data_IF_857164725751
#
_entry.id   IF_857164725751
#
_cell.length_a   1.000
_cell.length_b   1.000
_cell.length_c   1.000
_cell.angle_alpha   90.00
_cell.angle_beta   90.00
_cell.angle_gamma   90.00
#
_symmetry.space_group_name_H-M   'P 1'
#
loop_
_entity.id
_entity.type
_entity.pdbx_description
1 polymer ?
#
# COMPACT_ATOMS: atom_id res chain seq x y z
N UNK A 1 -35.30 -2.90 48.40
CA UNK A 1 -35.66 -2.49 47.17
C UNK A 1 -35.13 -1.11 46.43
N UNK A 2 -35.31 -0.62 47.40
CA UNK A 2 -33.75 0.91 47.13
C UNK A 2 -32.75 0.46 46.93
N UNK A 3 -31.89 -0.37 47.64
CA UNK A 3 -30.78 -0.94 47.15
C UNK A 3 -30.16 -1.72 45.66
N UNK A 4 -31.48 -2.24 45.21
CA UNK A 4 -31.75 -2.77 43.66
C UNK A 4 -31.68 -1.33 43.06
N UNK A 5 -32.71 -0.36 43.01
CA UNK A 5 -32.83 0.98 42.35
C UNK A 5 -31.50 1.51 42.43
N UNK A 6 -30.95 2.06 43.20
CA UNK A 6 -29.11 2.54 43.72
C UNK A 6 -28.76 1.42 42.61
N UNK A 7 -28.46 0.58 42.61
CA UNK A 7 -27.37 -0.66 41.65
C UNK A 7 -27.87 -0.41 39.91
N UNK A 8 -29.13 0.04 39.82
CA UNK A 8 -29.41 0.27 38.62
C UNK A 8 -28.98 1.49 38.01
N UNK A 9 -29.21 2.35 38.73
CA UNK A 9 -28.74 3.69 38.83
C UNK A 9 -27.40 4.10 38.47
N UNK A 10 -26.16 2.99 39.09
CA UNK A 10 -24.74 3.23 39.34
C UNK A 10 -24.27 2.33 38.03
N UNK A 11 -24.76 1.34 37.39
CA UNK A 11 -24.59 0.48 36.53
C UNK A 11 -24.76 1.06 34.99
N UNK A 12 -26.57 2.07 35.07
CA UNK A 12 -27.08 3.11 34.03
C UNK A 12 -25.81 4.49 33.97
N UNK A 13 -25.39 4.93 34.94
CA UNK A 13 -24.48 5.63 34.78
C UNK A 13 -23.02 5.38 34.42
N UNK A 14 -22.62 4.05 34.85
CA UNK A 14 -21.72 3.59 34.60
C UNK A 14 -21.43 3.26 32.91
N UNK A 15 -22.64 2.76 32.03
CA UNK A 15 -22.67 2.93 30.95
C UNK A 15 -22.60 4.12 29.76
N UNK A 16 -23.17 5.25 30.85
CA UNK A 16 -23.39 6.31 29.72
C UNK A 16 -21.52 7.07 29.79
N UNK A 17 -20.72 6.77 31.23
CA UNK A 17 -19.74 7.25 30.78
C UNK A 17 -18.70 6.71 29.83
N UNK A 18 -19.33 4.88 29.93
CA UNK A 18 -18.17 4.29 28.84
C UNK A 18 -18.98 4.82 27.52
N UNK A 19 -20.00 5.02 27.21
CA UNK A 19 -20.48 5.66 26.01
C UNK A 19 -20.07 6.91 25.47
N UNK A 20 -19.86 8.01 26.42
CA UNK A 20 -19.34 9.01 26.61
C UNK A 20 -17.55 9.23 26.12
N UNK A 21 -16.97 8.36 26.62
CA UNK A 21 -15.59 7.83 26.51
C UNK A 21 -15.27 7.40 25.31
N UNK A 22 -15.93 6.19 24.52
CA UNK A 22 -15.64 5.76 23.34
C UNK A 22 -16.05 6.70 22.25
N UNK A 23 -17.74 7.16 22.16
CA UNK A 23 -17.69 8.53 21.71
C UNK A 23 -16.37 9.88 21.10
N UNK A 24 -15.78 10.00 22.28
CA UNK A 24 -14.95 10.73 22.60
C UNK A 24 -13.53 10.09 21.75
N UNK A 25 -13.01 9.14 22.06
CA UNK A 25 -11.71 8.21 21.54
C UNK A 25 -12.28 8.60 20.14
N UNK A 26 -13.81 7.70 19.72
CA UNK A 26 -13.92 7.28 17.92
C UNK A 26 -13.99 8.60 17.51
N UNK A 27 -14.70 9.88 17.98
CA UNK A 27 -14.07 11.36 17.76
C UNK A 27 -12.60 11.98 17.41
N UNK A 28 -12.04 11.40 18.40
CA UNK A 28 -10.42 11.83 18.07
C UNK A 28 -9.84 11.02 17.00
N UNK A 29 -10.34 9.46 16.80
CA UNK A 29 -9.65 9.15 15.58
C UNK A 29 -10.28 9.24 14.67
N UNK A 30 -11.72 9.77 14.61
CA UNK A 30 -11.93 10.61 13.12
C UNK A 30 -11.10 11.66 12.80
N UNK A 31 -11.09 12.49 13.29
CA UNK A 31 -9.92 13.63 13.25
C UNK A 31 -8.84 13.40 12.79
N UNK A 32 -8.16 12.58 13.18
CA UNK A 32 -6.96 11.47 12.76
C UNK A 32 -6.86 11.02 11.27
N UNK A 33 -7.84 10.14 11.27
CA UNK A 33 -8.05 9.20 10.10
C UNK A 33 -8.70 9.92 8.86
N UNK A 34 -9.88 11.15 9.12
CA UNK A 34 -9.74 12.17 7.97
C UNK A 34 -9.09 12.23 6.93
N UNK A 35 -7.96 13.48 7.95
CA UNK A 35 -7.07 14.11 6.79
C UNK A 35 -6.33 12.85 6.52
N UNK A 36 -5.67 11.79 7.17
CA UNK A 36 -4.57 10.53 6.55
C UNK A 36 -5.38 9.69 5.08
N UNK A 37 -6.55 10.28 4.94
CA UNK A 37 -7.76 10.06 3.93
C UNK A 37 -7.29 10.64 3.24
N UNK A 38 -7.64 11.89 3.58
CA UNK A 38 -7.47 13.10 2.13
C UNK A 38 -5.84 12.85 2.05
N UNK A 39 -4.43 12.68 2.39
CA UNK A 39 -3.37 12.44 1.80
C UNK A 39 -3.26 11.23 1.00
N UNK A 40 -4.03 9.86 1.47
CA UNK A 40 -3.32 8.58 0.81
C UNK A 40 -4.48 9.33 -0.92
N UNK A 41 -5.49 9.76 -0.37
CA UNK A 41 -6.36 10.35 -1.98
C UNK A 41 -5.39 10.79 -2.53
N UNK A 42 -5.10 12.13 -2.01
CA UNK A 42 -4.34 13.04 -3.07
C UNK A 42 -3.13 12.21 -3.74
N UNK A 43 -2.40 11.29 -3.00
CA UNK A 43 -1.21 10.12 -3.72
C UNK A 43 -1.82 9.80 -4.40
N UNK A 44 -2.99 8.92 -4.27
CA UNK A 44 -3.72 8.13 -5.96
C UNK A 44 -4.04 9.00 -7.19
N UNK A 45 -4.59 10.21 -6.85
CA UNK A 45 -5.26 11.03 -7.85
C UNK A 45 -3.92 11.79 -8.52
N UNK A 46 -2.91 11.50 -7.83
CA UNK A 46 -1.71 11.83 -8.96
C UNK A 46 -1.55 11.12 -10.24
N UNK A 47 -1.35 9.99 -9.71
CA UNK A 47 -1.43 8.55 -10.97
C UNK A 47 -2.85 8.39 -11.64
N UNK A 48 -4.03 8.74 -11.26
CA UNK A 48 -5.14 8.51 -11.94
C UNK A 48 -5.20 9.51 -12.73
N UNK A 49 -4.70 11.07 -12.41
CA UNK A 49 -4.68 12.46 -13.14
C UNK A 49 -3.86 11.86 -14.47
N UNK A 50 -2.89 11.56 -14.29
CA UNK A 50 -1.57 11.36 -15.26
C UNK A 50 -2.25 9.84 -16.05
N UNK A 51 -2.99 8.89 -15.86
CA UNK A 51 -3.90 8.02 -16.68
C UNK A 51 -4.99 8.63 -17.52
N UNK A 52 -5.52 9.39 -16.87
CA UNK A 52 -6.75 10.44 -17.83
C UNK A 52 -6.10 11.16 -18.86
N UNK A 53 -5.18 11.97 -18.14
CA UNK A 53 -4.08 13.02 -19.68
C UNK A 53 -4.02 12.11 -20.53
N UNK A 54 -2.70 10.69 -20.59
CA UNK A 54 -2.41 10.02 -21.39
C UNK A 54 -4.01 8.90 -21.93
N UNK A 55 -4.96 8.46 -21.43
CA UNK A 55 -5.78 8.54 -22.39
C UNK A 55 -6.62 9.23 -23.37
N UNK A 56 -5.77 10.73 -23.56
CA UNK A 56 -6.60 11.34 -24.63
C UNK A 56 -5.71 11.23 -25.64
N UNK A 57 -4.16 10.72 -25.56
CA UNK A 57 -2.74 10.66 -26.57
C UNK A 57 -3.66 9.25 -27.77
N UNK A 58 -4.58 8.36 -27.47
CA UNK A 58 -4.84 7.17 -27.82
C UNK A 58 -4.89 5.54 -26.99
N UNK A 59 -5.37 4.50 -27.86
CA UNK A 59 -5.64 3.69 -27.07
C UNK A 59 -4.17 2.71 -26.23
N UNK A 60 -2.92 3.03 -27.98
CA UNK A 60 -1.94 2.40 -27.61
C UNK A 60 -1.29 3.28 -26.12
N UNK A 61 -1.23 4.14 -26.42
CA UNK A 61 -0.80 4.88 -25.45
C UNK A 61 -1.34 4.97 -23.56
N UNK A 62 -2.44 4.96 -23.63
CA UNK A 62 -2.94 4.62 -22.54
C UNK A 62 -2.89 3.09 -22.16
N UNK A 63 -3.15 1.70 -23.07
CA UNK A 63 -2.83 0.44 -22.45
C UNK A 63 -1.39 -0.13 -22.19
N UNK A 64 -0.09 0.83 -22.71
CA UNK A 64 1.34 0.92 -22.30
C UNK A 64 1.03 1.61 -20.98
N UNK A 65 0.64 2.67 -21.02
CA UNK A 65 0.83 3.31 -19.69
C UNK A 65 -0.11 2.31 -18.22
N UNK A 66 -1.02 2.04 -19.01
CA UNK A 66 -1.49 1.25 -17.41
C UNK A 66 -1.08 -0.06 -17.87
N UNK A 67 -0.31 -0.68 -18.22
CA UNK A 67 0.46 -1.77 -17.62
C UNK A 67 1.50 -1.67 -17.51
N UNK A 68 2.45 -0.89 -17.40
CA UNK A 68 3.40 -0.02 -16.86
C UNK A 68 3.16 0.29 -15.80
N UNK A 69 2.14 1.00 -15.33
CA UNK A 69 2.15 1.38 -14.37
C UNK A 69 1.76 0.56 -13.47
N UNK A 70 0.93 -0.30 -13.89
CA UNK A 70 0.59 -1.25 -12.56
C UNK A 70 1.55 -2.31 -12.42
N UNK A 71 2.35 -2.69 -13.29
CA UNK A 71 4.06 -3.30 -12.97
C UNK A 71 4.76 -3.19 -12.00
N UNK A 72 4.88 -1.36 -12.53
CA UNK A 72 5.79 -0.58 -11.70
C UNK A 72 4.69 -0.20 -10.09
N UNK A 73 3.76 -0.56 -10.12
CA UNK A 73 2.91 -0.54 -8.91
C UNK A 73 3.15 -1.54 -7.75
N UNK A 74 3.37 -2.72 -8.56
CA UNK A 74 3.24 -4.06 -7.58
C UNK A 74 4.78 -3.94 -7.46
N UNK A 75 5.78 -3.76 -8.60
CA UNK A 75 7.14 -4.36 -8.32
C UNK A 75 7.80 -3.06 -7.69
N UNK A 76 7.34 -2.21 -7.69
CA UNK A 76 8.42 -0.85 -6.88
C UNK A 76 7.05 -0.30 -6.01
N UNK A 77 6.02 0.39 -6.27
CA UNK A 77 5.59 1.57 -5.31
C UNK A 77 5.13 0.56 -4.14
N UNK A 78 4.45 -0.51 -4.50
CA UNK A 78 4.17 -1.08 -3.51
C UNK A 78 4.53 -1.93 -2.29
N UNK A 79 5.88 -2.58 -3.08
CA UNK A 79 7.14 -3.02 -2.47
C UNK A 79 7.62 -1.93 -1.19
N UNK A 80 8.08 -0.77 -1.67
CA UNK A 80 8.56 0.46 -1.03
C UNK A 80 7.46 0.88 0.06
N UNK A 81 6.28 0.56 0.20
CA UNK A 81 5.32 1.39 0.80
C UNK A 81 4.81 0.22 1.71
N UNK A 82 5.06 -1.00 1.74
CA UNK A 82 5.36 -2.37 2.32
C UNK A 82 6.27 -1.99 3.65
N UNK A 83 7.74 -1.85 2.68
CA UNK A 83 8.57 -1.58 3.63
C UNK A 83 9.13 -0.66 4.47
N UNK A 84 8.06 0.69 4.45
CA UNK A 84 8.07 1.91 4.65
C UNK A 84 7.46 1.26 5.86
N UNK A 85 6.67 0.67 5.98
CA UNK A 85 5.49 0.23 7.49
C UNK A 85 6.90 -0.28 8.75
N UNK A 86 7.66 -0.82 8.30
CA UNK A 86 8.65 -1.42 9.22
C UNK A 86 9.20 0.21 10.00
N UNK A 87 8.99 1.46 8.99
CA UNK A 87 9.30 2.61 9.84
C UNK A 87 8.70 2.94 11.20
N UNK A 88 7.36 3.10 10.44
CA UNK A 88 6.44 3.42 11.52
C UNK A 88 5.95 2.51 12.74
N UNK A 89 6.60 1.31 12.58
CA UNK A 89 6.58 0.46 13.89
C UNK A 89 7.85 0.91 14.53
N UNK A 90 8.91 1.40 14.24
CA UNK A 90 10.56 1.75 14.92
C UNK A 90 10.83 3.08 15.64
N UNK A 91 9.94 3.97 14.46
CA UNK A 91 9.39 5.30 14.89
C UNK A 91 8.28 5.55 15.98
N UNK A 92 7.31 4.67 15.68
CA UNK A 92 6.55 5.09 16.66
C UNK A 92 6.24 4.19 18.29
N UNK A 93 7.44 3.08 18.24
CA UNK A 93 7.99 3.10 19.55
C UNK A 93 8.98 3.43 20.11
N UNK A 94 9.80 4.61 19.26
CA UNK A 94 10.81 5.21 19.55
C UNK A 94 10.73 6.59 20.16
N UNK A 95 9.16 7.29 19.81
CA UNK A 95 8.46 8.39 20.02
C UNK A 95 7.64 8.21 21.36
N UNK A 96 7.09 7.14 21.25
CA UNK A 96 6.30 6.79 22.60
C UNK A 96 7.06 6.05 23.76
N UNK A 97 8.79 5.98 23.68
CA UNK A 97 9.34 5.58 24.01
C UNK A 97 10.42 7.28 24.86
N UNK A 98 10.17 8.39 24.22
CA UNK A 98 10.97 9.53 24.39
C UNK A 98 12.25 9.71 24.00
N UNK A 99 12.48 8.54 23.24
CA UNK A 99 13.90 8.51 22.40
C UNK A 99 13.80 9.50 20.78
N UNK A 100 13.12 10.23 21.05
CA UNK A 100 13.39 11.23 19.92
C UNK A 100 14.46 11.68 18.58
N UNK A 101 15.96 11.38 18.57
CA UNK A 101 16.55 11.37 18.21
C UNK A 101 16.26 10.45 17.79
N UNK A 102 15.97 9.00 17.85
CA UNK A 102 16.10 7.51 17.25
C UNK A 102 15.25 8.01 16.23
N UNK A 103 13.93 8.13 16.57
CA UNK A 103 13.16 8.45 15.25
C UNK A 103 13.34 9.17 13.95
N UNK A 104 14.55 10.48 14.40
CA UNK A 104 15.69 10.72 12.84
C UNK A 104 16.92 10.03 12.06
N UNK A 105 17.32 8.69 13.30
CA UNK A 105 18.28 7.85 13.07
C UNK A 105 17.32 6.57 11.98
N UNK A 106 16.43 6.71 12.48
CA UNK A 106 15.81 5.24 11.76
C UNK A 106 15.27 5.92 10.83
N UNK A 107 14.54 7.06 10.29
CA UNK A 107 13.97 7.98 9.05
C UNK A 107 15.00 8.16 8.28
N UNK A 108 16.74 7.80 8.49
CA UNK A 108 17.69 8.20 7.55
C UNK A 108 18.05 6.86 7.18
N UNK A 109 18.07 5.82 8.13
CA UNK A 109 18.41 4.85 7.74
C UNK A 109 17.27 3.52 6.65
N UNK A 110 16.03 4.06 7.08
CA UNK A 110 14.79 3.24 6.10
C UNK A 110 14.89 4.16 4.90
N UNK A 111 15.78 5.55 4.34
CA UNK A 111 15.76 5.85 2.95
C UNK A 111 16.86 5.88 2.84
N UNK A 112 18.21 5.58 3.47
CA UNK A 112 19.15 4.76 2.84
C UNK A 112 18.95 3.07 2.12
N UNK A 113 18.26 2.64 3.39
CA UNK A 113 17.66 1.01 3.10
C UNK A 113 16.54 1.29 2.00
N UNK A 114 15.83 1.78 1.46
CA UNK A 114 15.02 1.90 0.57
C UNK A 114 15.45 2.56 -0.72
N UNK A 115 16.28 3.24 -0.90
CA UNK A 115 17.12 3.61 -1.89
C UNK A 115 17.89 2.52 -2.52
N UNK A 116 18.65 1.77 -1.41
CA UNK A 116 19.20 0.48 -1.74
C UNK A 116 18.34 -0.55 -3.09
N UNK A 117 17.20 -0.36 -2.18
CA UNK A 117 16.05 -1.33 -3.12
C UNK A 117 16.21 -1.36 -4.12
N UNK A 118 15.97 0.44 -4.33
CA UNK A 118 15.48 0.64 -6.06
C UNK A 118 16.24 0.48 -6.87
N UNK A 119 17.36 0.49 -6.33
CA UNK A 119 18.73 -0.52 -7.51
C UNK A 119 18.31 -1.36 -8.50
N UNK A 120 17.98 -2.63 -7.78
CA UNK A 120 17.69 -3.86 -8.44
C UNK A 120 16.18 -4.01 -9.27
N UNK A 121 15.17 -2.75 -8.25
CA UNK A 121 13.86 -2.67 -9.15
C UNK A 121 14.26 -1.55 -10.18
N UNK A 122 14.87 -0.64 -10.17
CA UNK A 122 14.99 -0.01 -12.17
C UNK A 122 15.60 -1.02 -12.96
N UNK A 123 16.80 -2.01 -12.11
CA UNK A 123 17.17 -2.99 -12.71
C UNK A 123 15.77 -4.00 -13.98
N UNK A 124 14.98 -4.25 -13.45
CA UNK A 124 13.92 -5.01 -13.65
C UNK A 124 12.70 -4.02 -14.90
N UNK A 125 12.99 -2.95 -13.83
CA UNK A 125 11.97 -1.85 -14.66
C UNK A 125 12.90 -1.25 -16.14
N UNK A 126 13.73 -1.20 -16.45
CA UNK A 126 14.95 -1.05 -17.53
C UNK A 126 14.17 -2.54 -18.85
N UNK A 127 14.16 -3.33 -17.96
CA UNK A 127 14.20 -4.68 -18.56
C UNK A 127 12.49 -5.22 -18.80
N UNK A 128 11.48 -4.05 -19.02
CA UNK A 128 10.48 -4.56 -19.36
C UNK A 128 9.90 -4.25 -20.41
N UNK A 129 10.47 -3.50 -21.12
CA UNK A 129 9.71 -3.74 -22.38
C UNK A 129 9.91 -5.93 -23.16
N UNK A 130 11.44 -5.96 -22.62
CA UNK A 130 12.01 -7.36 -23.04
C UNK A 130 10.75 -8.47 -22.08
N UNK A 131 10.59 -8.43 -20.45
CA UNK A 131 9.45 -8.92 -19.74
C UNK A 131 8.24 -8.95 -20.70
N UNK A 132 7.91 -7.77 -20.55
CA UNK A 132 6.46 -7.98 -21.48
C UNK A 132 6.19 -8.81 -22.60
N UNK A 133 7.26 -8.77 -23.32
CA UNK A 133 7.52 -8.95 -24.78
C UNK A 133 7.28 -10.89 -24.40
N UNK A 134 8.01 -11.07 -23.47
CA UNK A 134 8.47 -12.66 -22.96
C UNK A 134 6.73 -13.05 -22.55
N UNK A 135 6.05 -12.24 -22.13
CA UNK A 135 4.67 -12.88 -21.49
C UNK A 135 3.82 -12.90 -22.72
N UNK A 136 4.52 -12.37 -23.89
CA UNK A 136 3.60 -12.41 -25.25
C UNK A 136 2.81 -11.18 -25.30
N UNK A 137 2.71 -10.34 -24.70
CA UNK A 137 2.63 -8.74 -24.96
C UNK A 137 2.64 -8.33 -26.62
N UNK A 138 1.68 -7.62 -27.07
CA UNK A 138 2.07 -6.71 -28.30
C UNK A 138 3.65 -6.25 -28.58
N UNK A 139 3.93 -6.48 -29.08
CA UNK A 139 5.41 -6.01 -29.33
C UNK A 139 5.68 -3.95 -29.41
N UNK A 140 4.62 -3.44 -30.18
CA UNK A 140 3.92 -1.94 -29.39
C UNK A 140 4.15 -1.54 -28.37
N UNK A 141 3.09 -2.08 -28.02
CA UNK A 141 2.68 -1.76 -26.40
C UNK A 141 4.05 -2.10 -25.31
N UNK A 142 4.50 -3.32 -25.69
CA UNK A 142 5.80 -3.50 -24.92
C UNK A 142 6.25 -2.37 -24.74
N UNK A 143 7.12 -2.07 -26.26
CA UNK A 143 7.81 -1.05 -26.46
C UNK A 143 7.95 0.28 -25.66
N UNK A 144 6.34 0.91 -26.04
CA UNK A 144 6.23 1.85 -25.02
C UNK A 144 6.00 1.71 -23.58
N UNK A 145 5.54 0.83 -23.02
CA UNK A 145 5.85 0.52 -21.81
C UNK A 145 7.03 0.18 -20.89
N UNK A 146 8.00 -0.20 -21.93
CA UNK A 146 9.15 -0.05 -21.17
C UNK A 146 9.48 1.04 -21.40
N UNK A 147 9.38 2.29 -22.57
CA UNK A 147 10.34 3.51 -22.62
C UNK A 147 9.20 3.96 -21.06
N UNK A 148 8.39 3.92 -21.04
CA UNK A 148 7.03 4.69 -19.72
C UNK A 148 7.92 4.24 -18.29
N UNK A 149 8.04 3.06 -17.93
CA UNK A 149 8.48 2.25 -16.65
C UNK A 149 10.07 2.95 -16.99
N UNK A 150 11.07 3.10 -17.83
CA UNK A 150 12.30 3.48 -17.75
C UNK A 150 12.43 5.27 -17.38
N UNK A 151 10.92 6.03 -17.57
CA UNK A 151 11.04 7.70 -17.70
C UNK A 151 10.27 7.24 -15.68
N UNK A 152 9.58 6.32 -15.44
CA UNK A 152 9.44 6.26 -13.72
C UNK A 152 10.07 6.07 -12.63
N UNK A 153 11.60 5.69 -13.17
CA UNK A 153 12.40 5.29 -12.32
C UNK A 153 13.05 6.54 -11.52
N UNK A 154 13.47 7.69 -11.88
CA UNK A 154 13.55 9.04 -11.04
C UNK A 154 12.36 9.06 -9.66
N UNK A 155 11.49 8.84 -9.96
CA UNK A 155 10.31 9.01 -9.46
C UNK A 155 10.21 8.18 -8.42
N UNK A 156 10.69 6.58 -8.69
CA UNK A 156 10.66 5.78 -7.96
C UNK A 156 11.86 6.20 -6.52
N UNK A 157 13.00 6.76 -7.17
CA UNK A 157 13.21 6.67 -5.40
C UNK A 157 12.85 8.28 -5.01
N UNK A 158 12.49 9.30 -5.19
CA UNK A 158 11.79 10.05 -4.65
C UNK A 158 10.43 9.27 -4.04
N UNK A 159 9.76 8.33 -4.45
CA UNK A 159 8.78 7.55 -4.17
C UNK A 159 9.14 6.77 -2.07
N UNK A 160 10.23 6.32 -2.48
CA UNK A 160 10.95 5.60 -1.88
C UNK A 160 11.37 6.73 -0.47
N UNK A 161 11.64 8.07 -0.74
CA UNK A 161 11.97 9.21 0.20
C UNK A 161 10.60 9.73 0.98
N UNK A 162 9.45 9.96 0.23
CA UNK A 162 7.99 10.87 0.56
C UNK A 162 7.94 9.54 1.69
N UNK A 163 7.85 8.41 1.40
CA UNK A 163 7.15 7.11 2.40
C UNK A 163 7.84 6.86 3.40
N UNK A 164 9.54 6.95 3.55
CA UNK A 164 10.02 7.37 5.04
C UNK A 164 9.75 8.55 5.91
N UNK A 165 9.62 9.68 5.25
CA UNK A 165 9.39 10.88 5.35
C UNK A 165 7.50 11.01 6.11
N UNK A 166 6.69 10.16 5.19
CA UNK A 166 5.52 10.59 5.63
C UNK A 166 5.28 9.40 7.35
N UNK A 167 5.95 8.78 7.16
CA UNK A 167 5.91 7.32 8.18
C UNK A 167 7.07 8.52 9.75
N UNK A 168 8.05 9.47 9.54
CA UNK A 168 8.41 9.78 10.15
C UNK A 168 7.23 11.22 10.54
N UNK A 169 6.46 12.09 10.09
CA UNK A 169 5.79 12.77 10.40
C UNK A 169 4.69 12.28 10.78
N UNK A 170 4.27 11.23 10.15
CA UNK A 170 2.52 10.31 11.02
C UNK A 170 2.77 9.79 12.61
N UNK A 171 4.23 9.39 12.29
CA UNK A 171 4.54 8.41 14.10
C UNK A 171 4.69 10.07 15.07
N UNK A 172 4.63 11.15 14.44
CA UNK A 172 4.39 12.17 15.82
C UNK A 172 2.92 12.54 15.48
N UNK A 173 2.07 11.83 14.61
CA UNK A 173 0.78 12.60 14.68
C UNK A 173 0.32 14.26 14.01
N UNK A 174 2.03 14.23 13.33
CA UNK A 174 1.81 15.42 12.47
C UNK A 174 1.46 15.22 10.63
N UNK A 175 0.01 15.20 10.93
CA UNK A 175 -0.74 14.81 9.80
C UNK A 175 -1.18 15.88 8.78
N UNK A 176 -1.22 17.43 9.39
CA UNK A 176 -1.58 18.29 8.37
C UNK A 176 -0.46 18.65 7.42
N UNK A 177 0.86 18.58 7.83
CA UNK A 177 2.01 19.24 7.00
C UNK A 177 1.85 18.19 5.63
N UNK A 178 1.62 16.86 6.04
CA UNK A 178 1.69 15.47 5.19
C UNK A 178 -0.02 15.80 4.19
N UNK A 179 -0.83 16.22 4.72
CA UNK A 179 -2.15 16.70 3.70
C UNK A 179 -2.07 18.09 2.88
N UNK A 180 -1.47 18.82 3.68
CA UNK A 180 -0.83 20.32 2.96
C UNK A 180 0.11 20.41 1.53
N UNK A 181 1.11 18.84 2.05
CA UNK A 181 2.35 18.82 1.19
C UNK A 181 1.58 17.53 0.15
N UNK A 182 0.40 16.96 0.10
CA UNK A 182 0.53 16.13 -0.54
C UNK A 182 -1.05 16.52 -1.94
N UNK A 183 -1.72 17.79 -1.25
CA UNK A 183 -2.56 18.16 -2.01
C UNK A 183 -2.15 19.28 -2.56
N UNK A 184 -1.17 20.41 -2.06
CA UNK A 184 -0.35 21.29 -2.63
C UNK A 184 0.20 20.38 -3.82
N UNK A 185 1.13 19.51 -3.64
CA UNK A 185 1.41 18.94 -4.87
C UNK A 185 0.78 18.07 -5.90
N UNK A 186 -0.35 17.69 -5.00
CA UNK A 186 -1.28 17.41 -6.76
C UNK A 186 -1.79 18.36 -7.59
N UNK A 187 -2.63 19.90 -6.86
CA UNK A 187 -2.43 20.96 -7.53
C UNK A 187 -1.90 21.22 -8.41
N UNK A 188 -0.32 21.34 -8.44
CA UNK A 188 0.57 21.76 -8.92
C UNK A 188 0.68 20.39 -10.19
N UNK A 189 0.65 19.20 -9.65
CA UNK A 189 0.60 18.15 -10.52
C UNK A 189 -0.88 18.17 -11.85
N UNK A 190 -1.53 18.46 -11.88
CA UNK A 190 -2.49 18.62 -13.24
C UNK A 190 -2.18 19.44 -13.83
N UNK A 191 -1.52 20.83 -13.88
CA UNK A 191 -1.45 21.33 -14.50
C UNK A 191 0.12 21.02 -15.33
N UNK A 192 1.25 20.77 -14.63
CA UNK A 192 2.29 20.02 -14.85
C UNK A 192 2.05 19.26 -15.89
N UNK A 193 1.44 17.99 -15.27
CA UNK A 193 1.01 16.43 -16.17
C UNK A 193 0.26 17.39 -17.59
N UNK A 194 -0.40 18.33 -17.62
CA UNK A 194 -0.86 18.43 -18.78
C UNK A 194 0.38 18.94 -20.01
N UNK A 195 0.92 20.21 -19.37
CA UNK A 195 1.59 20.66 -19.99
C UNK A 195 2.65 19.62 -20.67
N UNK A 196 3.32 18.55 -20.15
CA UNK A 196 4.14 17.99 -20.19
C UNK A 196 4.04 16.81 -21.33
N UNK A 197 2.17 16.53 -21.33
CA UNK A 197 1.48 15.28 -22.07
C UNK A 197 1.39 15.86 -23.65
N UNK A 198 0.80 17.01 -23.28
CA UNK A 198 0.08 17.84 -24.90
C UNK A 198 0.81 18.70 -25.17
N UNK A 199 2.04 19.90 -24.53
CA UNK A 199 2.73 20.70 -24.93
C UNK A 199 4.05 20.65 -25.47
N UNK A 200 4.35 19.38 -24.67
CA UNK A 200 5.57 18.84 -25.24
C UNK A 200 5.55 17.58 -25.95
N UNK A 201 6.84 17.39 -26.46
CA UNK A 201 6.67 16.09 -27.77
C UNK A 201 7.34 14.59 -26.76
N UNK A 202 6.97 14.85 -25.38
CA UNK A 202 6.80 13.59 -24.77
C UNK A 202 6.32 12.55 -24.59
N UNK A 203 4.72 13.27 -25.04
CA UNK A 203 3.63 12.64 -24.90
C UNK A 203 3.32 11.22 -23.61
N UNK A 204 3.00 10.12 -23.86
CA UNK A 204 2.68 9.82 -22.86
C UNK A 204 4.14 9.33 -21.51
N UNK A 205 4.91 9.69 -22.02
CA UNK A 205 6.71 9.50 -21.39
C UNK A 205 6.45 10.80 -20.63
N UNK A 206 5.83 11.94 -21.08
CA UNK A 206 5.31 13.11 -20.11
C UNK A 206 4.50 13.10 -18.53
N UNK A 207 3.83 12.14 -18.71
CA UNK A 207 3.09 11.55 -17.71
C UNK A 207 4.01 11.13 -16.57
N UNK A 208 5.47 10.22 -16.85
CA UNK A 208 5.55 9.38 -16.06
C UNK A 208 6.74 10.62 -15.92
N UNK A 209 7.32 10.79 -16.42
CA UNK A 209 8.21 12.08 -16.01
C UNK A 209 7.23 13.33 -14.96
N UNK A 210 6.39 13.79 -15.43
CA UNK A 210 5.56 14.83 -14.32
C UNK A 210 5.09 13.92 -13.06
N UNK A 211 4.62 12.58 -12.65
CA UNK A 211 4.70 11.91 -11.63
C UNK A 211 5.90 12.25 -10.85
N UNK A 212 7.50 11.71 -11.94
CA UNK A 212 8.44 11.43 -11.04
C UNK A 212 9.21 13.58 -10.75
N UNK A 213 8.55 14.21 -11.20
CA UNK A 213 8.57 15.16 -10.49
C UNK A 213 7.89 15.49 -9.59
N UNK A 214 6.39 15.62 -9.50
CA UNK A 214 5.43 15.36 -8.40
C UNK A 214 6.01 15.14 -6.76
N UNK A 215 6.62 13.77 -7.22
CA UNK A 215 7.48 13.28 -5.88
C UNK A 215 8.50 13.96 -5.30
N UNK A 216 9.24 14.22 -6.43
CA UNK A 216 10.13 15.33 -5.55
C UNK A 216 9.63 16.43 -5.30
N UNK A 217 8.74 16.94 -5.59
CA UNK A 217 8.35 18.47 -5.30
C UNK A 217 7.26 18.16 -3.79
N UNK A 218 6.91 16.89 -3.68
CA UNK A 218 6.32 16.35 -2.08
C UNK A 218 7.43 16.12 -1.50
N UNK A 219 8.51 15.34 -1.85
CA UNK A 219 10.22 15.09 -1.08
C UNK A 219 10.16 16.57 -0.54
N UNK A 220 10.71 17.79 -1.58
CA UNK A 220 11.14 18.86 -0.87
C UNK A 220 10.13 19.56 -0.25
N UNK A 221 8.94 19.59 -0.11
CA UNK A 221 7.89 20.35 0.66
C UNK A 221 8.14 20.26 1.63
N UNK A 222 8.29 18.55 2.09
CA UNK A 222 8.25 17.64 3.77
C UNK A 222 9.26 17.99 4.00
N UNK A 223 10.20 18.16 3.28
CA UNK A 223 12.13 18.16 4.21
C UNK A 223 11.95 19.49 4.26
N UNK A 224 11.48 20.24 3.49
CA UNK A 224 11.71 22.06 3.66
C UNK A 224 10.78 22.26 5.60
N UNK A 225 8.94 21.31 5.75
CA UNK A 225 8.48 21.47 7.09
C UNK A 225 9.12 21.02 7.86
N UNK A 226 10.05 19.63 8.06
CA UNK A 226 10.55 18.78 9.24
C UNK A 226 11.97 20.05 9.06
N UNK A 227 12.79 20.72 8.50
CA UNK A 227 14.23 21.49 8.96
C UNK A 227 13.33 22.76 9.90
N UNK A 228 12.45 23.13 8.86
CA UNK A 228 11.99 24.59 9.62
C UNK A 228 11.35 24.35 11.07
N UNK A 229 10.23 23.54 10.84
CA UNK A 229 9.24 23.31 12.26
C UNK A 229 9.96 22.68 13.11
N UNK A 230 9.69 23.94 14.25
CA UNK A 230 9.30 23.51 15.32
C UNK A 230 9.80 22.22 16.50
N UNK A 231 7.95 22.21 15.79
CA UNK A 231 7.16 20.77 15.93
C UNK A 231 8.61 19.55 15.68
N UNK A 232 9.32 19.21 14.65
CA UNK A 232 10.62 18.29 14.36
C UNK A 232 11.58 18.56 14.66
N UNK A 233 11.81 19.60 16.10
CA UNK A 233 12.93 19.95 16.15
C UNK A 233 13.76 19.14 16.68
N UNK A 234 13.00 18.53 17.87
CA UNK A 234 13.69 17.33 18.49
C UNK A 234 13.87 15.86 18.34
N UNK A 235 13.19 15.41 17.39
CA UNK A 235 13.01 14.10 16.34
C UNK A 235 13.96 14.80 15.16
N UNK A 236 14.66 15.89 14.92
CA UNK A 236 15.34 16.17 13.54
C UNK A 236 17.14 15.86 14.52
N UNK A 237 17.60 14.47 13.89
CA UNK A 237 18.85 14.20 14.77
C UNK A 237 19.88 14.50 13.00
N UNK A 238 20.91 15.07 13.46
CA UNK A 238 22.08 14.86 12.56
C UNK A 238 22.16 13.73 12.00
N UNK A 239 22.76 13.61 10.52
CA UNK A 239 22.92 12.41 10.16
C UNK A 239 24.27 11.85 10.80
N UNK A 240 24.17 10.31 11.27
CA UNK A 240 25.36 9.75 12.09
C UNK A 240 26.05 8.49 11.44
N UNK A 241 26.79 7.39 11.33
CA UNK A 241 27.25 6.54 11.10
C UNK A 241 26.00 5.40 11.91
N UNK A 242 25.49 5.64 12.26
CA UNK A 242 24.36 4.95 13.19
C UNK A 242 23.12 4.41 12.34
N UNK A 243 22.85 5.48 11.36
CA UNK A 243 22.04 5.07 10.66
C UNK A 243 22.26 3.93 9.71
N UNK A 244 23.31 4.29 8.93
CA UNK A 244 24.45 2.95 8.08
C UNK A 244 24.88 1.51 8.84
N UNK A 245 25.01 1.88 10.08
CA UNK A 245 24.64 0.50 11.01
C UNK A 245 24.01 -0.63 10.84
N UNK A 246 23.14 0.29 10.80
CA UNK A 246 21.64 -0.92 11.09
C UNK A 246 20.91 -1.20 10.05
N UNK A 247 21.18 -0.59 8.68
CA UNK A 247 20.38 -1.17 7.24
C UNK A 247 19.99 -2.46 7.56
N UNK A 248 20.69 -3.51 8.10
CA UNK A 248 20.64 -4.97 8.01
C UNK A 248 19.70 -5.59 8.54
N UNK A 249 19.27 -4.66 9.90
CA UNK A 249 18.71 -4.92 11.08
C UNK A 249 17.19 -4.21 10.44
N UNK A 250 17.03 -2.94 9.47
CA UNK A 250 15.97 -2.51 9.27
C UNK A 250 15.24 -3.58 7.89
N UNK A 251 16.49 -4.12 7.15
CA UNK A 251 15.49 -4.76 5.94
C UNK A 251 15.37 -6.22 6.70
N UNK A 252 15.64 -6.31 7.24
CA UNK A 252 15.32 -7.72 8.20
C UNK A 252 14.18 -7.53 8.46
N UNK A 253 13.20 -6.17 9.12
CA UNK A 253 11.84 -5.92 9.19
C UNK A 253 10.98 -5.40 8.77
N UNK A 254 11.71 -5.06 7.50
CA UNK A 254 10.96 -4.49 6.23
C UNK A 254 10.57 -5.17 5.22
N UNK A 255 11.24 -6.35 4.68
CA UNK A 255 10.92 -7.65 4.18
C UNK A 255 9.50 -8.16 4.11
N UNK A 256 9.58 -8.53 5.68
CA UNK A 256 8.55 -9.07 5.90
C UNK A 256 7.15 -8.23 5.74
N UNK A 257 7.28 -7.04 6.06
CA UNK A 257 6.19 -6.08 6.30
C UNK A 257 5.82 -6.03 4.81
N UNK A 258 6.73 -5.76 3.76
CA UNK A 258 6.67 -5.92 2.03
C UNK A 258 5.98 -7.19 1.55
N UNK A 259 6.50 -8.29 2.21
CA UNK A 259 5.78 -9.53 1.38
C UNK A 259 4.36 -9.30 1.87
N UNK A 260 3.71 -9.18 2.96
CA UNK A 260 2.83 -8.98 3.75
C UNK A 260 1.60 -7.98 2.87
N UNK A 261 2.50 -6.57 2.43
CA UNK A 261 1.17 -5.24 1.94
C UNK A 261 1.05 -6.34 0.04
N UNK A 262 2.45 -6.78 -0.46
CA UNK A 262 2.38 -7.30 -1.55
C UNK A 262 1.63 -8.39 -2.18
N UNK A 263 1.64 -9.45 -0.85
CA UNK A 263 0.51 -10.66 -1.40
C UNK A 263 -1.04 -9.71 -1.25
N UNK A 264 -1.28 -9.39 -0.16
CA UNK A 264 -2.72 -8.60 -0.21
C UNK A 264 -2.94 -7.74 -1.04
N UNK A 265 -1.92 -6.91 -1.83
CA UNK A 265 -2.35 -6.19 -3.37
C UNK A 265 -2.56 -7.03 -4.25
N UNK A 266 -1.46 -8.36 -4.49
CA UNK A 266 -1.28 -9.00 -5.66
C UNK A 266 -2.62 -10.01 -5.90
N UNK A 267 -3.30 -10.06 -5.00
CA UNK A 267 -4.13 -11.33 -5.25
C UNK A 267 -5.33 -10.56 -5.06
N UNK A 268 -5.59 -9.35 -5.37
CA UNK A 268 -6.77 -8.28 -4.89
C UNK A 268 -7.74 -8.03 -3.93
N UNK A 269 -6.83 -9.02 -3.02
CA UNK A 269 -7.16 -9.14 -1.57
C UNK A 269 -7.29 -7.88 -0.60
N UNK A 270 -7.63 -6.84 -1.00
CA UNK A 270 -7.72 -5.17 -0.80
C UNK A 270 -8.67 -4.88 0.67
N UNK A 271 -9.91 -5.90 -0.01
CA UNK A 271 -11.16 -6.10 0.89
C UNK A 271 -10.51 -7.00 2.01
N UNK A 272 -10.36 -8.18 2.05
CA UNK A 272 -9.59 -9.05 2.24
C UNK A 272 -8.92 -9.26 3.52
N UNK A 273 -8.42 -8.24 3.23
CA UNK A 273 -6.75 -7.49 3.95
C UNK A 273 -7.42 -6.28 4.88
N UNK A 274 -8.31 -5.31 4.69
CA UNK A 274 -8.85 -4.70 5.59
C UNK A 274 -10.06 -5.33 6.46
N UNK A 275 -10.84 -6.24 5.76
CA UNK A 275 -11.29 -7.52 7.34
C UNK A 275 -10.50 -7.83 8.09
N UNK A 276 -9.58 -8.31 7.50
CA UNK A 276 -8.84 -9.35 8.69
C UNK A 276 -8.19 -7.55 9.49
N UNK A 277 -7.41 -6.85 8.79
CA UNK A 277 -6.64 -5.80 9.77
C UNK A 277 -7.38 -5.32 10.62
N UNK A 278 -8.88 -4.96 10.33
CA UNK A 278 -10.20 -4.43 11.20
C UNK A 278 -10.22 -5.25 12.46
N UNK A 279 -10.29 -6.66 11.55
CA UNK A 279 -10.45 -7.93 13.18
C UNK A 279 -9.29 -8.22 14.08
N UNK A 280 -8.12 -8.35 13.86
CA UNK A 280 -7.25 -8.81 14.56
C UNK A 280 -6.36 -7.53 15.28
N UNK A 281 -6.54 -6.10 14.54
CA UNK A 281 -6.73 -5.13 15.85
C UNK A 281 -7.46 -4.93 16.99
N UNK A 282 -8.69 -4.79 16.14
CA UNK A 282 -9.49 -4.02 17.26
C UNK A 282 -10.57 -5.56 17.90
N UNK A 283 -10.45 -6.74 17.02
CA UNK A 283 -10.94 -7.64 18.36
C UNK A 283 -10.02 -8.41 19.17
N UNK A 284 -8.73 -8.20 19.24
CA UNK A 284 -7.59 -9.21 20.22
C UNK A 284 -6.66 -8.01 20.41
N UNK A 285 -5.66 -6.99 19.21
CA UNK A 285 -4.88 -5.87 19.63
C UNK A 285 -5.57 -4.88 20.83
N UNK A 286 -6.30 -4.67 20.34
CA UNK A 286 -6.80 -3.44 21.25
C UNK A 286 -7.51 -4.12 22.75
N UNK A 287 -8.29 -4.99 22.78
CA UNK A 287 -8.44 -5.62 23.85
C UNK A 287 -6.78 -5.87 24.78
N UNK A 288 -6.02 -6.76 24.32
CA UNK A 288 -4.71 -7.00 24.69
C UNK A 288 -4.14 -5.69 25.03
N UNK A 289 -4.15 -4.47 24.25
CA UNK A 289 -3.57 -3.46 25.29
C UNK A 289 -4.22 -2.48 26.15
N UNK A 290 -5.20 -2.52 26.14
CA UNK A 290 -5.96 -1.74 27.23
C UNK A 290 -6.15 -2.65 28.34
N UNK A 291 -6.07 -4.33 28.58
CA UNK A 291 -6.16 -5.00 29.48
C UNK A 291 -4.32 -5.14 30.30
N UNK A 292 -3.68 -5.05 29.36
CA UNK A 292 -2.30 -4.84 29.71
C UNK A 292 -1.85 -3.44 30.46
N UNK A 293 -2.16 -2.28 29.07
CA UNK A 293 -2.03 -0.82 29.93
C UNK A 293 -2.29 -0.30 31.08
N UNK A 294 -3.71 -0.78 31.12
CA UNK A 294 -4.75 -0.22 31.67
C UNK A 294 -4.96 -1.18 33.20
N UNK A 295 -5.54 -2.01 33.03
CA UNK A 295 -5.94 -3.01 34.56
C UNK A 295 -4.60 -3.67 34.76
N UNK A 296 -3.54 -3.89 34.63
CA UNK A 296 -2.48 -4.39 34.66
C UNK A 296 -1.31 -3.41 35.24
N UNK A 297 -1.34 -2.44 34.98
CA UNK A 297 -0.93 -0.83 35.12
C UNK A 297 0.36 -1.22 34.42
N UNK A 298 0.91 -2.22 33.36
CA UNK A 298 2.09 -2.42 32.43
C UNK A 298 2.57 -0.71 31.63
N UNK A 299 1.52 0.13 31.65
CA UNK A 299 1.54 1.38 31.06
C UNK A 299 1.78 1.32 29.69
N UNK A 300 2.77 2.28 29.40
CA UNK A 300 3.23 2.43 27.72
C UNK A 300 3.68 0.81 26.58
N UNK A 301 4.01 -0.36 28.46
CA UNK A 301 4.99 -1.34 27.57
C UNK A 301 3.67 -2.05 27.27
N UNK A 302 2.42 -2.21 27.47
CA UNK A 302 1.39 -3.34 27.26
C UNK A 302 0.69 -3.08 26.13
N UNK A 303 0.42 -1.24 25.55
CA UNK A 303 0.05 -0.97 25.08
C UNK A 303 0.56 -1.65 23.60
N UNK A 304 2.39 -1.37 23.63
CA UNK A 304 3.27 -1.97 22.59
C UNK A 304 2.58 -3.64 22.62
N UNK A 305 2.37 -4.42 23.43
CA UNK A 305 2.13 -5.76 23.63
C UNK A 305 1.06 -5.65 22.75
N UNK A 306 -0.13 -5.15 23.04
CA UNK A 306 -0.73 -5.51 22.21
C UNK A 306 -0.85 -4.77 20.60
N UNK A 307 -0.44 -4.49 20.44
CA UNK A 307 -0.29 -3.87 18.74
C UNK A 307 0.70 -4.58 18.24
N UNK A 308 2.13 -5.55 18.91
CA UNK A 308 2.40 -6.75 18.62
C UNK A 308 2.09 -8.13 18.59
N UNK A 309 0.59 -7.89 19.29
CA UNK A 309 -0.01 -9.29 19.05
C UNK A 309 -0.98 -8.96 17.77
N UNK A 310 -1.84 -8.04 18.01
CA UNK A 310 -2.64 -7.46 16.22
C UNK A 310 -2.00 -8.12 15.32
N UNK A 311 -0.46 -7.26 15.14
CA UNK A 311 0.31 -7.74 14.25
C UNK A 311 0.56 -9.27 13.71
N UNK A 312 0.81 -9.72 14.87
CA UNK A 312 1.46 -11.12 14.92
C UNK A 312 0.23 -11.96 14.44
N UNK A 313 -1.03 -11.75 15.03
CA UNK A 313 -2.33 -12.77 14.93
C UNK A 313 -2.68 -11.98 13.31
N UNK A 314 -2.39 -10.75 12.83
CA UNK A 314 -2.95 -10.42 11.52
C UNK A 314 -1.81 -11.08 10.45
N UNK A 315 -0.59 -11.25 10.90
CA UNK A 315 0.55 -12.21 10.14
C UNK A 315 0.01 -13.31 9.88
N UNK A 316 -0.10 -13.89 11.09
CA UNK A 316 -0.31 -15.72 11.08
C UNK A 316 -2.24 -15.87 9.92
N UNK A 317 -2.67 -14.82 10.18
CA UNK A 317 -4.15 -15.44 9.57
C UNK A 317 -3.92 -15.00 8.22
N UNK A 318 -3.44 -14.01 7.86
CA UNK A 318 -2.60 -13.69 6.46
C UNK A 318 -2.00 -14.67 5.96
N UNK A 319 -1.16 -15.37 6.65
CA UNK A 319 -0.35 -16.72 6.34
C UNK A 319 -1.20 -17.63 5.82
N UNK A 320 -1.85 -18.44 6.96
CA UNK A 320 -2.64 -18.98 7.25
C UNK A 320 -3.63 -19.01 5.62
N UNK A 321 -4.39 -18.20 5.34
CA UNK A 321 -5.00 -18.03 4.56
C UNK A 321 -4.08 -18.04 2.75
N UNK A 322 -2.85 -17.70 2.94
CA UNK A 322 -2.38 -17.69 1.74
C UNK A 322 -1.68 -19.15 1.58
N UNK A 323 -1.16 -19.75 2.77
CA UNK A 323 -0.97 -20.93 2.16
C UNK A 323 -2.39 -22.10 2.24
N UNK A 324 -3.46 -21.97 2.45
CA UNK A 324 -4.80 -22.89 2.64
C UNK A 324 -5.54 -22.55 1.20
N UNK A 325 -5.18 -20.88 0.65
CA UNK A 325 -5.40 -20.67 -0.45
C UNK A 325 -5.64 -21.67 -1.78
N UNK A 326 -6.35 -22.31 -2.44
CA UNK A 326 -6.19 -23.44 -3.45
C UNK A 326 -5.74 -22.09 -5.14
N UNK A 327 -4.58 -22.46 -4.84
CA UNK A 327 -3.99 -21.16 -5.82
C UNK A 327 -4.67 -21.81 -7.12
N UNK A 328 -4.72 -23.40 -7.51
CA UNK A 328 -5.45 -24.00 -8.74
C UNK A 328 -6.82 -23.27 -9.48
N UNK A 329 -7.87 -23.08 -7.95
CA UNK A 329 -9.04 -22.51 -8.34
C UNK A 329 -8.94 -21.04 -8.57
N UNK A 330 -7.98 -20.36 -8.00
CA UNK A 330 -7.74 -18.68 -8.15
C UNK A 330 -7.21 -18.46 -9.39
N UNK A 331 -6.32 -19.27 -10.18
CA UNK A 331 -5.80 -18.87 -11.01
C UNK A 331 -6.96 -19.49 -12.46
N UNK A 332 -8.00 -20.89 -12.25
CA UNK A 332 -9.28 -20.83 -13.31
C UNK A 332 -10.13 -19.60 -12.94
N UNK A 333 -10.38 -18.91 -11.80
CA UNK A 333 -11.52 -17.84 -12.14
C UNK A 333 -10.89 -16.84 -12.59
N UNK A 334 -9.48 -16.65 -12.43
CA UNK A 334 -8.88 -15.33 -13.49
C UNK A 334 -9.03 -15.68 -14.53
N UNK A 335 -8.92 -17.09 -15.17
CA UNK A 335 -8.76 -17.33 -16.91
C UNK A 335 -10.10 -17.59 -17.18
N UNK A 336 -10.85 -17.52 -16.68
CA UNK A 336 -12.88 -17.24 -16.97
C UNK A 336 -12.93 -15.93 -16.79
N UNK A 337 -12.00 -14.57 -16.40
CA UNK A 337 -12.19 -13.48 -16.63
C UNK A 337 -11.41 -12.85 -17.92
N UNK A 338 -10.53 -13.65 -18.19
CA UNK A 338 -9.70 -13.51 -19.67
C UNK A 338 -10.49 -13.60 -20.74
N UNK A 339 -10.70 -12.71 -21.97
CA UNK A 339 -12.03 -13.01 -22.70
C UNK A 339 -11.08 -13.85 -23.79
N UNK A 340 -12.03 -14.98 -24.69
CA UNK A 340 -11.85 -16.58 -25.61
C UNK A 340 -10.52 -15.95 -26.29
N UNK A 341 -11.06 -14.49 -27.03
CA UNK A 341 -9.98 -13.77 -27.75
C UNK A 341 -8.12 -14.17 -27.64
N UNK A 342 -7.88 -14.53 -25.82
CA UNK A 342 -6.49 -14.82 -25.63
C UNK A 342 -6.18 -16.29 -25.71
N UNK A 343 -7.10 -17.13 -25.89
CA UNK A 343 -6.66 -18.62 -26.26
C UNK A 343 -6.76 -19.13 -27.44
N UNK A 344 -7.28 -18.31 -28.51
CA UNK A 344 -7.45 -18.78 -29.65
C UNK A 344 -6.33 -19.11 -30.42
N UNK A 345 -5.03 -17.85 -30.22
CA UNK A 345 -4.08 -17.88 -30.32
C UNK A 345 -2.99 -18.73 -30.42
N UNK A 346 -2.71 -19.74 -30.03
CA UNK A 346 -1.65 -20.36 -28.79
C UNK A 346 -1.77 -21.85 -29.03
N UNK A 347 -2.23 -22.57 -30.14
CA UNK A 347 -2.19 -24.13 -30.20
C UNK A 347 -1.36 -24.70 -30.06
N UNK A 348 -0.33 -24.17 -29.92
CA UNK A 348 1.23 -24.82 -29.93
C UNK A 348 1.69 -24.92 -28.26
N UNK A 349 1.37 -24.65 -27.68
CA UNK A 349 1.88 -24.93 -25.67
C UNK A 349 0.49 -26.02 -25.16
N UNK A 350 1.22 -26.79 -25.69
CA UNK A 350 1.11 -27.81 -24.29
C UNK A 350 0.00 -28.14 -23.08
N UNK A 351 -1.23 -27.31 -23.32
CA UNK A 351 -2.36 -27.39 -22.75
C UNK A 351 -3.49 -28.45 -22.79
N UNK A 352 -2.82 -29.59 -23.58
CA UNK A 352 -4.11 -30.07 -24.14
C UNK A 352 -4.66 -31.10 -22.78
N UNK A 353 -3.46 -30.98 -21.39
CA UNK A 353 -3.85 -32.17 -20.56
C UNK A 353 -4.71 -31.57 -18.95
N UNK A 354 -5.18 -29.83 -19.78
CA UNK A 354 -5.71 -29.70 -18.60
C UNK A 354 -7.10 -29.20 -19.59
N UNK A 355 -7.57 -29.08 -20.93
CA UNK A 355 -8.95 -29.21 -21.40
C UNK A 355 -9.32 -30.48 -21.32
N UNK A 356 -8.53 -31.53 -21.58
CA UNK A 356 -9.30 -33.02 -21.37
C UNK A 356 -10.28 -33.55 -20.09
N UNK A 357 -9.81 -32.72 -19.08
CA UNK A 357 -10.83 -32.69 -17.72
C UNK A 357 -12.01 -31.91 -18.01
N UNK A 358 -11.77 -30.99 -18.77
CA UNK A 358 -12.80 -29.56 -19.19
C UNK A 358 -14.12 -30.53 -19.89
N UNK A 359 -13.85 -31.49 -20.66
CA UNK A 359 -14.65 -31.76 -21.94
C UNK A 359 -15.60 -32.84 -21.48
N UNK A 360 -15.50 -33.08 -20.38
CA UNK A 360 -16.27 -34.40 -19.90
C UNK A 360 -18.08 -34.02 -18.67
N UNK A 361 -18.33 -32.47 -19.02
CA UNK A 361 -19.66 -32.40 -18.59
C UNK A 361 -20.30 -32.22 -20.07
N UNK A 362 -21.61 -33.18 -20.41
CA UNK A 362 -22.22 -32.97 -20.88
C UNK A 362 -23.42 -32.14 -20.92
N UNK A 363 -23.97 -31.23 -21.97
CA UNK A 363 -24.98 -30.25 -21.41
C UNK A 363 -26.23 -31.94 -21.23
N UNK A 364 -27.16 -31.24 -20.77
CA UNK A 364 -28.25 -31.89 -20.02
C UNK A 364 -29.66 -31.77 -21.19
N UNK A 365 -29.91 -31.90 -22.26
CA UNK A 365 -30.85 -31.92 -23.14
C UNK A 365 -32.37 -32.58 -22.74
N UNK A 366 -32.79 -32.19 -22.78
CA UNK A 366 -34.47 -32.84 -22.53
C UNK A 366 -34.53 -33.24 -23.88
N UNK A 367 -35.02 -34.24 -23.97
CA UNK A 367 -35.60 -34.70 -24.97
C UNK A 367 -36.54 -36.04 -24.54
N UNK A 368 -38.06 -35.50 -24.27
CA UNK A 368 -38.91 -36.94 -23.95
C UNK A 368 -38.97 -38.08 -24.91
N UNK A 369 -38.87 -39.25 -24.81
CA UNK A 369 -39.35 -40.59 -25.26
C UNK A 369 -40.52 -40.55 -25.24
N UNK A 370 -41.37 -40.66 -26.76
CA UNK A 370 -42.74 -41.25 -27.19
C UNK A 370 -42.55 -42.02 -28.10
N UNK A 371 -42.64 -43.80 -27.75
CA UNK A 371 -42.84 -44.42 -28.92
C UNK A 371 -44.33 -44.76 -28.75
N UNK A 372 -44.74 -45.14 -30.07
CA UNK A 372 -45.35 -46.05 -30.48
C UNK A 372 -45.50 -45.99 -31.76
N UNK A 373 -45.08 -47.20 -32.36
CA UNK A 373 -45.45 -48.41 -33.76
C UNK A 373 -45.86 -47.53 -35.40
#
# INVERSE_FOLDING_TARGET
MEEALLQREEVGRAERRRCGEVTAEARRLGYFAGPMVGVTLSQYLVQVTSSMMVGHLGELSLSSAAIATSLCGVTGYSLLQGMAGALETLCGQAYGAQQYKKVGIHTYRAILSLILVCLPISLIWVAMEKLLSLIGQDPLISLEAGKYAVWMIPGLFAYATVQALTKFLQSQSLILPMLMSSVGTLCVHIPLCWIMVFKTRLANVGAALSISISYWINVLILVLYIMYSNSCKATCAPISKEAFRGINKFLKLAVPSAVMLGVARGCGWQHIGAYLNLGAYYLIGVPIAVVLGFVFHVGGKGLCVGIMCGLFVQTVLLGLITSFTNWKKQVCMFSDTIPKYFFSRNSNLGFSSCLKTLGSSQPIHNSTCVIHT
#
